data_IF_728761397279
#
_entry.id   IF_728761397279
#
_cell.length_a   1.000
_cell.length_b   1.000
_cell.length_c   1.000
_cell.angle_alpha   90.00
_cell.angle_beta   90.00
_cell.angle_gamma   90.00
#
_symmetry.space_group_name_H-M   'P 1'
#
loop_
_entity.id
_entity.type
_entity.pdbx_description
1 polymer ?
#
# COMPACT_ATOMS: atom_id res chain seq x y z
N UNK A 1 -6.20 8.84 -20.27
CA UNK A 1 -6.87 8.32 -18.85
C UNK A 1 -5.43 8.40 -18.13
N UNK A 2 -5.81 9.40 -16.98
CA UNK A 2 -4.55 9.21 -15.99
C UNK A 2 -4.34 8.09 -14.78
N UNK A 3 -3.56 7.50 -14.84
CA UNK A 3 -3.19 5.63 -14.06
C UNK A 3 -1.87 6.53 -13.36
N UNK A 4 -1.68 6.08 -11.68
CA UNK A 4 -0.84 5.28 -11.50
C UNK A 4 0.70 4.93 -12.03
N UNK A 5 1.42 6.01 -12.00
CA UNK A 5 2.71 5.33 -12.78
C UNK A 5 3.45 3.79 -12.01
N UNK A 6 4.17 2.74 -12.65
CA UNK A 6 4.74 1.86 -12.21
C UNK A 6 5.83 2.11 -11.21
N UNK A 7 5.99 2.94 -10.93
CA UNK A 7 6.77 3.39 -9.88
C UNK A 7 6.59 4.08 -8.37
N UNK A 8 5.61 4.46 -8.74
CA UNK A 8 4.29 4.90 -7.80
C UNK A 8 3.51 3.97 -7.30
N UNK A 9 3.43 2.78 -8.18
CA UNK A 9 3.12 1.86 -7.36
C UNK A 9 3.74 1.06 -6.52
N UNK A 10 5.13 0.74 -6.73
CA UNK A 10 6.18 0.29 -6.50
C UNK A 10 6.82 0.56 -5.35
N UNK A 11 6.33 2.19 -4.87
CA UNK A 11 6.80 2.85 -3.50
C UNK A 11 5.45 2.63 -2.50
N UNK A 12 4.45 2.51 -2.68
CA UNK A 12 3.64 2.50 -1.80
C UNK A 12 3.08 1.15 -1.87
N UNK A 13 3.86 0.33 -2.85
CA UNK A 13 3.89 -1.38 -2.25
C UNK A 13 5.09 -1.73 -1.19
N UNK A 14 6.24 -0.77 -1.62
CA UNK A 14 8.02 -1.36 -0.58
C UNK A 14 7.36 -0.27 0.52
N UNK A 15 6.44 0.75 0.86
CA UNK A 15 6.10 1.11 2.48
C UNK A 15 4.95 -0.03 2.85
N UNK A 16 4.49 -0.58 2.23
CA UNK A 16 4.01 -1.46 2.94
C UNK A 16 4.61 -2.90 3.44
N UNK A 17 5.37 -3.07 2.59
CA UNK A 17 6.61 -4.13 3.07
C UNK A 17 7.30 -3.70 4.01
N UNK A 18 7.52 -2.55 4.16
CA UNK A 18 8.79 -2.06 5.31
C UNK A 18 8.05 -1.98 6.95
N UNK A 19 6.53 -1.52 6.62
CA UNK A 19 5.86 -1.77 8.30
C UNK A 19 6.20 -3.47 8.13
N UNK A 20 6.01 -3.99 7.32
CA UNK A 20 6.17 -5.64 7.93
C UNK A 20 7.30 -5.96 8.76
N UNK A 21 8.59 -5.22 8.36
CA UNK A 21 9.64 -5.21 8.92
C UNK A 21 9.93 -4.89 10.32
N UNK A 22 9.13 -3.52 10.48
CA UNK A 22 9.23 -3.42 11.96
C UNK A 22 8.17 -3.62 12.79
N UNK A 23 7.91 -5.02 12.26
CA UNK A 23 7.20 -6.12 13.52
C UNK A 23 7.67 -7.18 13.95
N UNK A 24 8.15 -7.27 15.38
CA UNK A 24 8.80 -8.23 15.84
C UNK A 24 8.45 -9.06 16.43
N UNK A 25 7.35 -9.61 16.37
CA UNK A 25 6.36 -10.85 16.40
C UNK A 25 6.13 -11.94 15.35
N UNK A 26 6.49 -11.03 13.95
CA UNK A 26 6.07 -11.68 13.03
C UNK A 26 6.85 -13.12 12.54
N UNK A 27 6.97 -14.40 12.42
CA UNK A 27 7.58 -15.64 11.75
C UNK A 27 7.93 -15.30 10.66
N UNK A 28 9.21 -16.05 10.09
CA UNK A 28 9.56 -15.88 8.80
C UNK A 28 8.50 -16.28 7.82
N UNK A 29 7.24 -17.41 7.64
CA UNK A 29 6.64 -17.51 6.83
C UNK A 29 5.34 -16.92 6.77
N UNK A 30 5.09 -16.15 7.48
CA UNK A 30 4.05 -15.28 7.67
C UNK A 30 4.62 -13.97 6.99
N UNK A 31 5.83 -13.81 7.60
CA UNK A 31 6.57 -12.29 6.23
C UNK A 31 6.55 -12.58 5.23
N UNK A 32 6.72 -14.10 4.55
CA UNK A 32 6.59 -14.08 3.26
C UNK A 32 5.07 -14.07 2.37
N UNK A 33 4.16 -14.76 3.57
CA UNK A 33 3.23 -14.69 3.22
C UNK A 33 2.45 -13.22 2.71
N UNK A 34 2.58 -12.51 4.05
CA UNK A 34 2.30 -11.37 3.91
C UNK A 34 3.04 -10.34 2.90
N UNK A 35 4.18 -10.71 2.36
CA UNK A 35 4.94 -9.71 1.21
C UNK A 35 3.93 -10.18 0.34
N UNK A 36 3.74 -11.41 0.23
CA UNK A 36 3.54 -12.21 -1.44
C UNK A 36 1.99 -11.44 -1.27
N UNK A 37 1.27 -11.05 -0.91
CA UNK A 37 0.01 -10.52 -0.52
C UNK A 37 0.36 -9.04 -1.11
N UNK A 38 0.75 -8.69 -0.12
CA UNK A 38 0.99 -7.01 -0.81
C UNK A 38 1.83 -6.90 -1.98
N UNK A 39 2.41 -7.65 -2.73
CA UNK A 39 2.76 -7.73 -4.32
C UNK A 39 2.03 -7.86 -5.00
N UNK A 40 0.99 -8.97 -4.68
CA UNK A 40 -0.10 -9.06 -5.66
C UNK A 40 -1.26 -7.98 -5.87
N UNK A 41 -1.16 -7.01 -5.00
CA UNK A 41 -1.98 -5.90 -5.34
C UNK A 41 -1.20 -4.30 -6.36
N UNK A 42 0.03 -5.21 -6.79
CA UNK A 42 0.65 -4.54 -7.86
C UNK A 42 -0.55 -4.12 -9.31
N UNK A 43 -1.04 -5.00 -9.65
CA UNK A 43 -1.58 -5.33 -10.76
C UNK A 43 -2.93 -4.51 -10.34
N UNK A 44 -3.43 -4.60 -9.44
CA UNK A 44 -4.76 -3.46 -9.15
C UNK A 44 -4.41 -2.42 -9.00
N UNK A 45 -3.68 -2.15 -8.46
CA UNK A 45 -3.50 -0.70 -7.85
C UNK A 45 -3.00 0.23 -9.47
N UNK A 46 -2.69 -0.60 -10.23
CA UNK A 46 -2.11 -0.17 -11.67
C UNK A 46 -3.13 0.44 -12.93
N UNK A 47 -4.21 -0.80 -12.21
CA UNK A 47 -5.21 -0.67 -12.98
C UNK A 47 -6.51 0.72 -12.91
N UNK A 48 -6.05 1.30 -11.55
CA UNK A 48 -6.90 2.24 -10.90
C UNK A 48 -6.71 3.36 -12.06
N UNK A 49 -8.57 4.04 -12.30
CA UNK A 49 -8.32 4.97 -13.02
C UNK A 49 -9.09 6.09 -12.21
N UNK A 50 -8.21 7.85 -12.18
CA UNK A 50 -8.74 8.46 -11.21
C UNK A 50 -8.69 7.76 -9.96
N UNK A 51 -7.35 7.94 -8.73
CA UNK A 51 -7.40 7.02 -7.50
C UNK A 51 -7.33 8.48 -7.05
N UNK A 52 -8.29 8.10 -5.48
CA UNK A 52 -8.71 8.75 -4.71
C UNK A 52 -7.89 8.19 -3.59
N UNK A 53 -6.90 9.05 -2.60
CA UNK A 53 -6.27 8.65 -1.20
C UNK A 53 -7.40 7.57 -0.58
N UNK A 54 -8.27 8.05 0.17
CA UNK A 54 -9.32 7.55 0.69
C UNK A 54 -9.88 6.16 -0.12
N UNK A 55 -10.37 6.03 -1.04
CA UNK A 55 -10.82 5.19 -1.56
C UNK A 55 -9.96 4.08 -1.71
N UNK A 56 -8.22 4.47 -2.17
CA UNK A 56 -7.27 3.38 -2.66
C UNK A 56 -7.21 2.90 -0.95
N UNK A 57 -6.85 3.35 -0.22
CA UNK A 57 -6.70 3.38 1.35
C UNK A 57 -7.49 2.19 1.83
N UNK A 58 -8.78 2.30 1.64
CA UNK A 58 -10.00 1.56 2.01
C UNK A 58 -10.02 0.48 1.69
N UNK A 59 -9.67 0.52 -0.21
CA UNK A 59 -9.92 -0.98 -0.37
C UNK A 59 -8.23 -1.88 -0.27
N UNK A 60 -7.24 -0.91 0.25
CA UNK A 60 -6.12 -1.37 0.51
C UNK A 60 -6.49 -2.22 1.94
N UNK A 61 -7.17 -1.46 3.03
CA UNK A 61 -7.54 -1.68 4.00
C UNK A 61 -8.33 -3.14 3.83
N UNK A 62 -9.64 -2.90 3.07
CA UNK A 62 -10.36 -4.10 2.89
C UNK A 62 -9.46 -5.66 2.27
N UNK A 63 -9.06 -5.39 1.29
CA UNK A 63 -8.06 -6.23 0.64
C UNK A 63 -7.10 -7.17 1.39
N UNK A 64 -6.49 -6.47 2.13
CA UNK A 64 -5.19 -6.73 3.12
C UNK A 64 -5.29 -6.41 4.41
N UNK A 65 -6.85 -6.82 5.11
CA UNK A 65 -7.36 -6.59 5.96
C UNK A 65 -6.15 -7.71 7.69
N UNK A 66 -6.51 -8.97 6.98
CA UNK A 66 -5.00 -9.23 7.44
C UNK A 66 -3.53 -8.96 7.74
N UNK A 67 -3.31 -7.81 6.73
CA UNK A 67 -2.01 -7.50 7.04
C UNK A 67 -2.20 -6.24 7.60
N UNK A 68 -3.04 -5.32 8.05
CA UNK A 68 -3.42 -4.37 8.16
C UNK A 68 -3.65 -4.45 9.86
N UNK A 69 -4.37 -5.10 10.22
CA UNK A 69 -4.32 -5.69 11.96
C UNK A 69 -2.88 -6.26 12.28
N UNK A 70 -1.99 -5.88 11.65
CA UNK A 70 -0.95 -6.17 11.99
C UNK A 70 -0.15 -5.30 12.02
N UNK A 71 -0.18 -4.23 11.61
CA UNK A 71 0.54 -2.97 11.87
C UNK A 71 0.00 -2.05 13.22
N UNK A 72 2.02 -1.79 13.65
CA UNK A 72 1.82 -1.06 14.60
C UNK A 72 0.85 0.59 14.63
N UNK A 73 0.32 0.94 15.53
CA UNK A 73 -0.65 2.36 15.65
C UNK A 73 0.29 3.33 14.88
N UNK A 74 -0.92 3.80 14.49
CA UNK A 74 -0.24 5.25 13.11
C UNK A 74 0.60 4.85 11.95
N UNK A 75 0.64 3.40 11.83
CA UNK A 75 0.39 2.92 10.20
C UNK A 75 -0.03 3.44 9.32
N UNK A 76 -1.38 4.00 9.31
CA UNK A 76 -2.17 4.03 8.62
C UNK A 76 -2.15 5.41 8.36
N UNK A 77 -1.72 6.65 8.97
CA UNK A 77 -1.63 8.11 8.70
C UNK A 77 -0.24 8.13 7.71
N UNK A 78 0.71 6.86 7.84
CA UNK A 78 1.95 6.99 6.88
C UNK A 78 2.06 6.61 5.54
N UNK A 79 0.59 5.32 5.61
CA UNK A 79 0.12 5.07 4.04
C UNK A 79 -0.61 5.97 3.43
N UNK A 80 -1.38 6.51 4.22
CA UNK A 80 -2.22 7.52 3.82
C UNK A 80 -1.22 9.01 3.07
N UNK A 81 -0.33 9.12 3.93
CA UNK A 81 0.15 10.56 3.51
C UNK A 81 1.15 10.17 2.06
N UNK A 82 1.50 8.38 2.15
CA UNK A 82 2.49 8.67 0.85
C UNK A 82 2.05 7.93 0.17
N UNK A 83 0.37 7.62 -0.24
CA UNK A 83 -0.63 8.13 -1.21
C UNK A 83 -1.44 9.33 -1.59
N UNK A 84 -1.14 10.38 -0.36
CA UNK A 84 -1.41 11.61 -0.69
C UNK A 84 -0.22 12.39 -1.43
N UNK A 85 0.87 12.43 -1.68
CA UNK A 85 2.20 12.52 -1.60
C UNK A 85 2.38 11.85 -3.29
N UNK A 86 2.30 10.54 -3.91
CA UNK A 86 2.58 9.70 -4.80
C UNK A 86 1.09 10.48 -5.82
N UNK A 87 -0.08 10.91 -5.40
CA UNK A 87 -1.09 11.30 -6.01
C UNK A 87 -1.40 13.14 -6.47
N UNK A 88 -0.48 13.43 -5.66
CA UNK A 88 -0.46 15.01 -5.79
C UNK A 88 0.69 14.70 -6.97
N UNK A 89 1.64 14.31 -7.36
CA UNK A 89 2.46 13.97 -8.65
C UNK A 89 1.42 13.56 -9.83
N UNK A 90 0.44 12.87 -9.24
CA UNK A 90 -0.42 13.28 -10.62
C UNK A 90 -1.04 13.92 -10.63
N UNK A 91 -1.52 15.02 -10.07
CA UNK A 91 -2.76 15.96 -10.10
C UNK A 91 -1.82 17.06 -10.65
N UNK A 92 -0.68 17.07 -10.84
CA UNK A 92 0.39 18.74 -11.27
C UNK A 92 1.26 18.36 -12.66
N UNK A 93 0.28 17.15 -13.38
CA UNK A 93 0.65 17.21 -14.75
C UNK A 93 -0.54 17.09 -15.62
#
# INVERSE_FOLDING_TARGET
>A
MARLRPDDVRVILQTLEDGINLMPKLDKMDRIRVRSKIRKQYNWLSTLSDPNIDTIFHKLEERLSDVFSLYPFGFSDQVKKILAEKLAHFRSV
#
